data_IF_800094680095
#
_entry.id   IF_800094680095
#
_cell.length_a   1.000
_cell.length_b   1.000
_cell.length_c   1.000
_cell.angle_alpha   90.00
_cell.angle_beta   90.00
_cell.angle_gamma   90.00
#
_symmetry.space_group_name_H-M   'P 1'
#
loop_
_entity.id
_entity.type
_entity.pdbx_description
1 polymer ?
#
# COMPACT_ATOMS: atom_id res chain seq x y z
N UNK A 1 -21.11 5.79 -5.22
CA UNK A 1 -20.46 4.35 -4.12
C UNK A 1 -21.22 4.50 -3.24
N UNK A 2 -21.86 3.32 -2.74
CA UNK A 2 -22.85 2.66 -1.67
C UNK A 2 -21.98 2.54 -0.11
N UNK A 3 -21.98 3.30 0.39
CA UNK A 3 -21.23 3.63 1.97
C UNK A 3 -21.52 2.18 2.85
N UNK A 4 -20.33 1.42 2.59
CA UNK A 4 -20.98 0.08 3.46
C UNK A 4 -21.08 0.61 5.09
N UNK A 5 -22.06 0.20 5.62
CA UNK A 5 -22.14 0.10 7.16
C UNK A 5 -21.47 -0.96 7.46
N UNK A 6 -20.60 -0.03 8.85
CA UNK A 6 -19.83 -0.83 9.80
C UNK A 6 -21.33 -1.80 10.44
N UNK A 7 -20.64 -3.67 11.17
CA UNK A 7 -21.55 -4.40 11.70
C UNK A 7 -20.94 -4.69 13.01
N UNK A 8 -21.72 -4.55 14.32
CA UNK A 8 -21.38 -4.72 15.54
C UNK A 8 -21.36 -6.41 15.53
N UNK A 9 -20.01 -7.39 15.88
CA UNK A 9 -20.45 -8.48 17.00
C UNK A 9 -21.48 -9.23 16.69
N UNK A 10 -22.50 -8.13 17.55
CA UNK A 10 -24.05 -8.92 17.30
C UNK A 10 -24.90 -8.91 16.51
N UNK A 11 -24.09 -8.62 14.56
CA UNK A 11 -24.72 -8.52 13.91
C UNK A 11 -25.77 -7.35 13.37
N UNK A 12 -25.65 -5.94 14.33
CA UNK A 12 -26.35 -4.94 14.49
C UNK A 12 -25.53 -3.78 13.53
N UNK A 13 -26.15 -3.12 12.28
CA UNK A 13 -25.47 -2.67 11.71
C UNK A 13 -25.81 -1.56 12.28
N UNK A 14 -24.47 -0.38 12.40
CA UNK A 14 -24.37 1.09 13.18
C UNK A 14 -24.22 2.03 12.17
N UNK A 15 -24.94 3.21 13.10
CA UNK A 15 -24.99 4.69 12.01
C UNK A 15 -24.07 5.29 12.88
N UNK A 16 -23.26 5.21 11.41
CA UNK A 16 -22.01 5.96 11.98
C UNK A 16 -22.14 7.79 11.75
N UNK A 17 -22.27 8.68 12.94
CA UNK A 17 -22.06 9.89 13.15
C UNK A 17 -20.37 10.59 12.37
N UNK A 18 -20.46 11.54 11.18
CA UNK A 18 -19.19 12.14 10.88
C UNK A 18 -18.65 12.31 12.67
N UNK A 19 -16.77 12.01 12.13
CA UNK A 19 -16.29 12.83 12.98
C UNK A 19 -15.55 11.46 14.53
N UNK A 20 -16.35 10.97 14.53
CA UNK A 20 -15.84 9.86 15.65
C UNK A 20 -15.65 8.26 15.32
N UNK A 21 -14.72 7.47 15.89
CA UNK A 21 -13.38 6.57 15.31
C UNK A 21 -14.17 5.03 16.74
N UNK A 22 -15.40 5.45 17.19
CA UNK A 22 -15.30 4.76 18.16
C UNK A 22 -16.72 4.69 18.47
N UNK A 23 -17.70 3.69 18.50
CA UNK A 23 -19.02 3.67 18.52
C UNK A 23 -19.33 2.39 19.98
N UNK A 24 -20.28 3.25 20.63
CA UNK A 24 -20.87 1.39 21.66
C UNK A 24 -22.20 1.05 21.02
N UNK A 25 -21.46 -0.14 20.27
CA UNK A 25 -23.28 -1.00 20.10
C UNK A 25 -24.47 -0.30 21.33
N UNK A 26 -25.17 -0.59 20.98
CA UNK A 26 -26.69 -0.15 21.43
C UNK A 26 -27.18 -1.44 22.12
N UNK A 27 -27.38 -2.78 21.14
CA UNK A 27 -27.29 -3.92 21.62
C UNK A 27 -26.94 -4.65 22.69
N UNK A 28 -25.64 -4.48 22.32
CA UNK A 28 -24.54 -5.41 22.78
C UNK A 28 -23.31 -4.71 24.05
N UNK A 29 -23.24 -2.95 23.94
CA UNK A 29 -22.05 -2.73 24.63
C UNK A 29 -21.33 -2.60 24.17
N UNK A 30 -20.59 -3.37 23.18
CA UNK A 30 -19.34 -3.45 22.38
C UNK A 30 -18.86 -2.07 22.00
N UNK A 31 -17.41 -1.91 22.46
CA UNK A 31 -16.66 -0.65 21.45
C UNK A 31 -16.41 -1.26 20.15
N UNK A 32 -17.05 -0.22 19.13
CA UNK A 32 -16.69 -0.72 17.73
C UNK A 32 -15.71 0.16 17.07
N UNK A 33 -14.34 -0.15 16.98
CA UNK A 33 -13.46 1.51 16.25
C UNK A 33 -14.16 0.71 14.87
N UNK A 34 -14.56 1.93 13.89
CA UNK A 34 -14.80 2.36 12.96
C UNK A 34 -12.98 2.41 12.14
N UNK A 35 -12.92 1.49 11.38
CA UNK A 35 -11.98 1.69 10.51
C UNK A 35 -12.39 2.41 9.55
N UNK A 36 -12.33 3.94 9.19
CA UNK A 36 -12.66 4.64 8.62
C UNK A 36 -11.12 3.88 7.69
N UNK A 37 -11.82 3.68 6.35
CA UNK A 37 -11.08 3.97 5.38
C UNK A 37 -10.57 5.49 5.35
N UNK A 38 -9.41 5.87 5.92
CA UNK A 38 -8.64 6.57 6.07
C UNK A 38 -8.29 7.18 4.54
N UNK A 39 -9.04 8.03 4.28
CA UNK A 39 -8.61 8.44 2.59
C UNK A 39 -7.50 7.63 2.23
N UNK A 40 -7.69 6.48 1.14
CA UNK A 40 -6.55 5.61 0.93
C UNK A 40 -5.15 6.57 0.67
N UNK A 41 -4.25 6.49 1.97
CA UNK A 41 -3.31 7.78 2.08
C UNK A 41 -2.25 6.82 0.61
N UNK A 42 -2.38 8.46 0.03
CA UNK A 42 -1.51 8.14 -1.03
C UNK A 42 -0.37 7.24 -1.31
N UNK A 43 -0.22 5.89 -1.48
CA UNK A 43 0.81 4.81 -1.57
C UNK A 43 -0.12 3.91 -1.86
N UNK A 44 -0.60 4.08 -3.45
CA UNK A 44 -0.05 3.08 -4.18
C UNK A 44 -0.59 1.97 -4.40
N UNK A 45 -1.99 2.00 -4.89
CA UNK A 45 -2.67 0.58 -5.90
C UNK A 45 -3.11 1.51 -7.01
N UNK A 46 -1.72 2.69 -7.45
CA UNK A 46 -2.25 2.69 -8.59
C UNK A 46 -1.22 2.01 -9.63
N UNK A 47 -1.78 1.15 -10.68
CA UNK A 47 -0.88 0.37 -11.56
C UNK A 47 0.00 1.20 -12.12
N UNK A 48 1.34 1.20 -12.30
CA UNK A 48 2.01 2.22 -12.43
C UNK A 48 2.70 2.84 -11.21
N UNK A 49 2.75 2.81 -10.08
CA UNK A 49 3.35 3.91 -8.66
C UNK A 49 4.91 3.38 -8.59
N UNK A 50 5.47 3.91 -9.41
CA UNK A 50 6.83 3.64 -9.19
C UNK A 50 7.70 3.18 -7.97
N UNK A 51 8.12 1.80 -7.93
CA UNK A 51 9.03 1.48 -6.57
C UNK A 51 9.96 2.14 -5.92
N UNK A 52 9.29 2.65 -5.08
CA UNK A 52 9.86 4.02 -4.08
C UNK A 52 11.45 2.56 -3.57
N UNK A 53 12.04 2.87 -3.43
CA UNK A 53 13.68 1.86 -2.93
C UNK A 53 13.39 1.50 -1.18
N UNK A 54 12.95 0.48 -1.15
CA UNK A 54 12.65 0.17 -0.20
C UNK A 54 10.99 -1.08 0.00
N UNK A 55 10.14 -0.91 -1.04
CA UNK A 55 8.86 -1.40 -1.13
C UNK A 55 8.63 -2.70 -0.86
N UNK A 56 7.34 -2.74 -0.48
CA UNK A 56 6.78 -4.06 0.48
C UNK A 56 6.04 -4.50 -0.50
N UNK A 57 6.19 -6.15 -0.59
CA UNK A 57 5.57 -6.95 -1.55
C UNK A 57 4.01 -7.57 -0.87
N UNK A 58 2.97 -6.81 -1.08
CA UNK A 58 1.78 -8.28 -0.32
C UNK A 58 1.28 -9.30 -1.36
N UNK A 59 0.91 -10.30 -0.89
CA UNK A 59 0.84 -11.49 -2.01
C UNK A 59 0.33 -12.70 -0.81
N UNK A 60 -0.94 -13.10 -1.53
CA UNK A 60 -1.82 -14.24 -0.60
C UNK A 60 -1.28 -15.71 -1.07
N UNK A 61 -0.60 -16.37 0.38
CA UNK A 61 -0.33 -18.07 0.18
C UNK A 61 -1.84 -18.57 0.27
N UNK A 62 -1.28 -20.27 -0.37
CA UNK A 62 -2.69 -20.70 -0.64
C UNK A 62 -3.38 -21.30 0.51
N UNK A 63 -2.60 -21.09 1.53
CA UNK A 63 -3.30 -21.41 2.90
C UNK A 63 -3.78 -20.24 2.95
N UNK A 64 -4.68 -19.07 2.64
CA UNK A 64 -5.10 -17.72 2.90
C UNK A 64 -4.61 -16.72 3.72
N UNK A 65 -3.25 -17.16 3.72
CA UNK A 65 -2.32 -15.89 4.73
C UNK A 65 -1.91 -15.07 4.05
N UNK A 66 -1.56 -14.06 4.48
CA UNK A 66 -0.99 -12.46 3.77
C UNK A 66 0.30 -12.06 4.14
N UNK A 67 1.56 -12.58 3.28
CA UNK A 67 3.05 -12.57 3.57
C UNK A 67 3.26 -11.35 2.41
N UNK A 68 3.74 -10.55 3.47
CA UNK A 68 4.81 -9.28 3.17
C UNK A 68 6.61 -9.74 3.38
N UNK A 69 7.07 -9.12 2.43
CA UNK A 69 8.23 -9.19 1.77
C UNK A 69 8.60 -7.77 1.15
N UNK A 70 9.96 -7.64 1.47
CA UNK A 70 10.18 -6.63 1.07
C UNK A 70 10.76 -6.85 -0.69
N UNK A 71 10.89 -5.77 -1.49
CA UNK A 71 10.86 -5.37 -2.42
C UNK A 71 12.19 -6.27 -3.01
N UNK A 72 13.33 -6.37 -2.04
CA UNK A 72 15.06 -6.83 -2.62
C UNK A 72 15.04 -8.69 -2.43
N UNK A 73 13.55 -8.96 -2.13
CA UNK A 73 13.53 -10.61 -1.98
C UNK A 73 12.70 -10.58 -3.31
N UNK A 74 12.23 -10.07 -4.21
CA UNK A 74 11.47 -10.35 -5.18
C UNK A 74 12.33 -11.19 -5.92
N UNK A 75 11.46 -12.04 -6.92
CA UNK A 75 12.07 -12.95 -8.00
C UNK A 75 12.84 -14.38 -6.95
N UNK A 76 12.61 -13.79 -5.71
CA UNK A 76 12.95 -15.14 -4.93
C UNK A 76 11.84 -16.55 -3.93
N UNK A 77 11.97 -17.22 -3.87
CA UNK A 77 10.84 -17.97 -3.01
C UNK A 77 10.74 -17.86 -1.46
N UNK A 78 9.58 -17.33 -1.23
CA UNK A 78 9.38 -17.60 0.33
C UNK A 78 8.77 -18.33 0.94
N UNK A 79 9.13 -18.44 1.70
CA UNK A 79 8.28 -19.83 3.06
C UNK A 79 7.04 -18.74 3.92
N UNK A 80 6.30 -19.27 3.49
CA UNK A 80 5.14 -18.82 4.49
C UNK A 80 5.61 -19.88 6.14
N UNK A 81 5.10 -18.54 6.99
CA UNK A 81 5.43 -18.74 8.48
C UNK A 81 4.26 -19.49 9.12
N UNK A 82 2.94 -19.57 8.63
CA UNK A 82 2.15 -21.12 9.19
C UNK A 82 2.07 -22.06 8.16
N UNK A 83 2.03 -22.52 7.19
CA UNK A 83 1.86 -23.16 6.12
C UNK A 83 3.50 -23.82 6.23
N UNK A 84 4.68 -22.79 6.33
CA UNK A 84 5.81 -23.76 5.25
C UNK A 84 5.96 -23.89 4.04
N UNK A 85 4.69 -24.02 3.62
CA UNK A 85 4.90 -23.87 2.17
C UNK A 85 5.67 -23.17 1.69
N UNK A 86 6.26 -23.02 0.28
CA UNK A 86 7.07 -22.72 -0.45
C UNK A 86 6.30 -21.66 -1.60
N UNK A 87 6.17 -20.59 -1.39
CA UNK A 87 4.94 -19.81 -1.88
C UNK A 87 5.96 -18.71 -3.29
N UNK A 88 5.66 -19.06 -4.41
CA UNK A 88 6.10 -18.24 -5.75
C UNK A 88 6.02 -17.15 -5.40
N UNK A 89 6.96 -16.00 -5.38
CA UNK A 89 6.76 -14.57 -5.41
C UNK A 89 6.97 -13.92 -6.74
N UNK A 90 5.54 -13.41 -7.13
CA UNK A 90 5.33 -12.95 -8.32
C UNK A 90 6.65 -12.23 -8.74
N UNK A 91 7.11 -12.12 -9.88
CA UNK A 91 7.81 -11.13 -10.27
C UNK A 91 7.31 -9.84 -10.72
N UNK A 92 7.75 -8.80 -9.44
CA UNK A 92 7.40 -7.46 -10.06
C UNK A 92 7.96 -7.47 -11.75
N UNK A 93 7.07 -6.80 -12.50
CA UNK A 93 8.40 -6.45 -13.45
C UNK A 93 9.13 -5.71 -13.31
N UNK A 94 10.37 -6.25 -13.33
CA UNK A 94 11.30 -5.32 -12.79
C UNK A 94 10.86 -3.62 -13.88
N UNK A 95 10.73 -2.67 -12.79
CA UNK A 95 11.39 -1.42 -13.74
C UNK A 95 11.80 -1.61 -15.14
N UNK A 96 11.47 -1.83 -15.63
CA UNK A 96 12.28 -1.40 -17.28
C UNK A 96 12.91 -0.06 -17.18
N UNK A 97 14.40 -0.30 -17.04
CA UNK A 97 15.26 0.93 -16.64
C UNK A 97 14.94 2.05 -17.56
N UNK A 98 13.82 3.36 -16.89
CA UNK A 98 13.04 3.64 -17.66
C UNK A 98 13.76 4.15 -18.47
N UNK A 99 13.71 3.35 -19.79
CA UNK A 99 14.66 3.40 -20.74
C UNK A 99 14.61 4.79 -21.58
N UNK A 100 16.22 5.51 -21.26
CA UNK A 100 16.01 6.87 -21.10
C UNK A 100 14.70 7.69 -22.04
N UNK A 101 14.25 7.81 -21.42
CA UNK A 101 12.84 8.76 -22.28
C UNK A 101 13.61 9.35 -23.21
N UNK A 102 12.92 9.35 -24.89
CA UNK A 102 13.81 9.55 -25.66
C UNK A 102 14.00 10.90 -25.83
N UNK A 103 14.81 11.32 -26.33
CA UNK A 103 15.91 12.68 -26.25
C UNK A 103 14.97 13.68 -26.56
N UNK A 104 13.99 13.66 -27.65
CA UNK A 104 12.96 13.80 -28.09
C UNK A 104 11.48 14.32 -26.94
N UNK A 105 11.12 13.43 -26.12
CA UNK A 105 10.35 13.79 -25.70
C UNK A 105 10.66 14.27 -24.08
N UNK A 106 11.96 14.27 -23.99
CA UNK A 106 12.80 15.06 -22.95
C UNK A 106 12.94 16.43 -22.79
N UNK A 107 13.36 16.75 -24.75
CA UNK A 107 12.98 17.84 -25.12
C UNK A 107 11.44 18.70 -25.33
N UNK A 108 10.70 17.95 -24.85
CA UNK A 108 8.78 18.46 -25.27
C UNK A 108 8.84 18.76 -23.40
N UNK A 109 9.14 18.01 -22.54
CA UNK A 109 8.70 18.62 -21.09
C UNK A 109 10.25 19.72 -20.37
N UNK A 110 11.20 19.99 -21.46
CA UNK A 110 12.06 20.66 -20.78
C UNK A 110 11.18 21.95 -21.44
N UNK A 111 10.95 22.00 -22.71
CA UNK A 111 9.66 23.27 -23.29
C UNK A 111 8.32 23.49 -22.55
N UNK A 112 8.14 22.47 -22.31
CA UNK A 112 6.50 22.69 -21.10
C UNK A 112 7.02 23.43 -19.97
N UNK A 113 8.10 23.09 -19.32
CA UNK A 113 8.30 23.21 -17.95
C UNK A 113 9.01 25.26 -18.03
N UNK A 114 9.75 25.16 -19.28
CA UNK A 114 9.98 26.62 -19.11
C UNK A 114 8.34 27.67 -19.49
N UNK A 115 7.39 27.03 -20.32
CA UNK A 115 6.66 27.75 -21.07
C UNK A 115 5.79 28.26 -19.49
N UNK A 116 5.33 27.32 -18.67
CA UNK A 116 4.55 27.32 -17.49
C UNK A 116 5.01 28.53 -16.57
N UNK A 117 6.53 27.84 -16.72
CA UNK A 117 7.47 28.55 -15.41
C UNK A 117 6.92 30.13 -15.66
N UNK A 118 7.69 30.33 -17.23
CA UNK A 118 7.12 31.90 -17.45
C UNK A 118 5.95 32.48 -17.08
N UNK A 119 4.55 31.54 -16.94
CA UNK A 119 3.35 32.18 -16.65
C UNK A 119 3.21 32.48 -15.40
N UNK A 120 4.05 31.76 -14.79
CA UNK A 120 3.71 31.86 -13.11
C UNK A 120 4.67 32.79 -12.68
N UNK A 121 5.51 33.61 -13.86
CA UNK A 121 6.22 34.84 -13.29
C UNK A 121 5.58 36.06 -13.73
N UNK A 122 4.76 35.91 -14.82
CA UNK A 122 4.33 36.66 -15.06
C UNK A 122 2.71 37.27 -14.32
N UNK A 123 2.30 36.38 -14.40
CA UNK A 123 0.99 36.49 -13.20
C UNK A 123 1.28 37.10 -11.90
N UNK A 124 2.84 36.66 -11.56
CA UNK A 124 3.24 37.34 -9.67
C UNK A 124 3.45 38.73 -10.16
N UNK A 125 3.67 39.42 -11.21
CA UNK A 125 3.95 40.57 -11.40
C UNK A 125 2.86 41.49 -11.67
N UNK A 126 2.14 41.34 -11.95
CA UNK A 126 0.39 41.77 -12.34
C UNK A 126 -0.30 42.17 -11.16
N UNK A 127 -0.27 41.61 -9.90
CA UNK A 127 -1.07 41.58 -8.54
C UNK A 127 0.01 42.33 -7.60
N UNK A 128 1.41 42.67 -8.22
CA UNK A 128 1.88 44.21 -7.19
C UNK A 128 1.04 45.16 -6.67
N UNK A 129 0.31 45.05 -5.20
CA UNK A 129 -0.37 46.34 -5.44
C UNK A 129 0.34 47.55 -5.81
N UNK A 130 0.02 48.86 -5.87
CA UNK A 130 0.64 49.83 -6.28
C UNK A 130 1.55 50.08 -5.29
N UNK A 131 2.64 50.59 -5.04
CA UNK A 131 3.47 50.87 -4.11
C UNK A 131 3.11 52.01 -3.68
N UNK A 132 2.24 52.32 -2.90
CA UNK A 132 1.89 53.74 -1.91
C UNK A 132 3.73 54.00 -1.61
N UNK A 133 3.52 55.20 -2.28
CA UNK A 133 4.82 55.91 -2.12
C UNK A 133 4.76 56.79 -0.66
N UNK A 134 5.14 56.25 0.00
CA UNK A 134 5.86 56.59 1.25
C UNK A 134 7.28 57.89 0.95
N UNK A 135 7.00 58.94 0.86
CA UNK A 135 8.26 59.55 0.52
C UNK A 135 8.31 60.33 1.71
N UNK A 136 9.17 59.71 2.69
CA UNK A 136 10.03 60.29 3.84
C UNK A 136 11.36 60.05 3.50
N UNK A 137 12.26 61.14 3.89
CA UNK A 137 13.62 61.18 3.47
C UNK A 137 14.30 61.46 4.16
N UNK A 138 15.79 61.50 3.74
CA UNK A 138 17.06 61.73 4.51
C UNK A 138 17.70 60.68 5.57
N UNK A 139 18.92 60.19 5.24
CA UNK A 139 20.29 60.27 5.69
C UNK A 139 20.07 60.11 6.89
N UNK A 140 21.19 59.11 7.52
CA UNK A 140 22.58 59.19 8.02
C UNK A 140 23.43 57.78 7.78
N UNK A 141 24.49 58.01 7.32
CA UNK A 141 25.71 57.01 7.69
C UNK A 141 25.58 56.40 9.09
N UNK A 142 26.02 55.05 9.13
CA UNK A 142 26.82 54.33 10.19
C UNK A 142 27.05 52.78 10.43
N UNK A 143 28.65 52.80 10.31
CA UNK A 143 29.11 51.81 9.89
C UNK A 143 28.62 50.91 11.43
N UNK A 144 28.33 49.93 11.27
CA UNK A 144 28.48 48.81 12.70
C UNK A 144 28.70 47.60 11.76
N UNK A 145 29.91 46.35 11.80
CA UNK A 145 30.76 45.94 13.05
C UNK A 145 29.99 44.76 13.24
N UNK A 146 30.71 43.75 12.47
CA UNK A 146 30.58 42.66 12.63
C UNK A 146 30.36 41.71 14.37
N UNK A 147 28.91 41.35 15.00
CA UNK A 147 28.77 40.54 15.88
C UNK A 147 28.45 39.08 15.66
N UNK A 148 29.68 37.75 15.66
CA UNK A 148 29.07 36.45 15.39
C UNK A 148 28.75 36.00 16.84
N UNK A 149 27.96 36.47 17.51
CA UNK A 149 27.76 35.59 19.06
C UNK A 149 25.97 35.53 19.79
N UNK A 150 25.02 35.26 18.49
CA UNK A 150 23.64 34.79 19.42
C UNK A 150 22.49 34.75 18.41
N UNK A 151 22.25 33.05 18.01
CA UNK A 151 21.18 32.74 17.18
C UNK A 151 20.62 31.50 18.69
N UNK A 152 20.04 32.32 19.69
CA UNK A 152 19.04 31.42 19.58
C UNK A 152 18.27 30.98 18.90
N UNK A 153 18.16 29.77 19.00
CA UNK A 153 16.63 29.75 17.77
C UNK A 153 15.20 29.07 18.76
N UNK A 154 14.40 30.25 18.75
CA UNK A 154 13.32 30.64 19.50
C UNK A 154 12.68 29.54 18.37
N UNK A 155 12.03 28.34 18.08
CA UNK A 155 11.23 27.82 17.41
C UNK A 155 9.84 28.69 17.56
N UNK A 156 9.54 29.46 16.57
CA UNK A 156 8.05 29.78 16.73
C UNK A 156 7.12 28.39 16.03
N UNK A 157 6.26 28.49 16.92
CA UNK A 157 5.23 27.31 16.62
C UNK A 157 4.48 28.32 15.54
N UNK A 158 4.63 28.77 14.40
CA UNK A 158 3.58 29.07 13.66
C UNK A 158 2.52 28.11 12.87
N UNK A 159 1.78 28.22 13.94
CA UNK A 159 0.39 27.36 13.35
C UNK A 159 -0.25 28.03 12.41
N UNK A 160 0.22 28.17 10.76
CA UNK A 160 -0.51 28.39 10.08
C UNK A 160 -1.64 28.01 9.44
N UNK A 161 -3.04 28.65 10.49
CA UNK A 161 -4.26 28.30 9.90
C UNK A 161 -4.25 28.66 8.58
N UNK A 162 -4.10 27.63 7.50
CA UNK A 162 -4.71 28.00 6.06
C UNK A 162 -5.94 27.86 6.33
N UNK A 163 -6.29 29.03 5.92
CA UNK A 163 -7.57 29.89 5.46
C UNK A 163 -7.95 29.36 4.43
N UNK A 164 -8.56 28.36 3.47
CA UNK A 164 -8.85 28.11 2.55
C UNK A 164 -10.20 28.57 2.15
N UNK A 165 -10.16 30.06 1.85
CA UNK A 165 -10.78 31.47 1.07
C UNK A 165 -12.18 30.05 -0.09
N UNK A 166 -13.55 30.30 0.12
CA UNK A 166 -14.16 29.35 0.20
C UNK A 166 -14.57 29.95 -1.52
N UNK A 167 -14.19 31.28 -2.03
CA UNK A 167 -14.31 31.33 -3.12
C UNK A 167 -14.03 31.11 -4.20
N UNK A 168 -12.68 30.38 -4.65
CA UNK A 168 -12.16 29.51 -5.52
C UNK A 168 -12.80 28.47 -6.25
N UNK A 169 -14.20 28.06 -5.62
CA UNK A 169 -14.67 27.01 -6.14
C UNK A 169 -15.78 27.60 -7.32
N UNK A 170 -15.73 28.26 -7.90
CA UNK A 170 -16.95 29.18 -8.12
C UNK A 170 -16.88 29.31 -10.14
N UNK A 171 -15.76 28.62 -11.07
CA UNK A 171 -15.39 28.91 -12.54
C UNK A 171 -14.86 27.72 -12.93
N UNK A 172 -15.41 26.47 -12.38
CA UNK A 172 -15.07 25.64 -13.26
C UNK A 172 -16.60 24.72 -14.39
N UNK A 173 -17.56 25.61 -14.32
CA UNK A 173 -18.84 25.30 -14.97
C UNK A 173 -18.83 25.82 -17.08
N UNK A 174 -17.59 26.47 -16.78
CA UNK A 174 -17.69 27.13 -18.82
C UNK A 174 -16.16 26.51 -19.46
N UNK A 175 -15.95 24.94 -19.13
CA UNK A 175 -15.11 24.68 -20.00
C UNK A 175 -16.11 23.72 -21.14
N UNK A 176 -15.55 24.29 -22.65
CA UNK A 176 -16.53 23.46 -23.24
C UNK A 176 -16.43 21.90 -23.13
N UNK A 177 -17.21 21.26 -23.49
CA UNK A 177 -17.53 19.64 -23.63
C UNK A 177 -15.52 19.44 -24.69
N UNK A 178 -15.33 18.21 -24.41
CA UNK A 178 -14.25 17.67 -25.51
C UNK A 178 -14.53 17.42 -26.95
N UNK A 179 -13.61 17.74 -27.73
CA UNK A 179 -14.39 17.15 -29.06
C UNK A 179 -15.09 15.36 -29.09
N UNK A 180 -15.86 15.13 -29.73
CA UNK A 180 -16.37 13.40 -29.80
C UNK A 180 -14.61 13.13 -30.44
N UNK A 181 -14.27 11.94 -29.46
CA UNK A 181 -13.33 10.97 -30.14
C UNK A 181 -13.36 10.86 -31.95
N UNK A 182 -12.23 11.16 -33.10
CA UNK A 182 -12.73 10.93 -34.59
C UNK A 182 -12.53 9.61 -33.84
N UNK A 183 -12.98 8.50 -34.08
CA UNK A 183 -13.19 7.34 -34.75
C UNK A 183 -12.11 6.73 -35.77
N UNK A 184 -10.96 6.40 -36.01
CA UNK A 184 -10.76 5.73 -37.08
C UNK A 184 -9.26 5.55 -37.12
N UNK A 185 -8.58 4.31 -36.77
CA UNK A 185 -7.96 3.54 -37.61
C UNK A 185 -8.17 1.88 -37.58
N UNK A 186 -8.82 1.63 -38.63
CA UNK A 186 -8.71 -0.08 -38.20
C UNK A 186 -6.77 -0.44 -38.40
N UNK A 187 -6.37 -0.92 -36.86
CA UNK A 187 -5.24 -1.61 -37.43
C UNK A 187 -5.72 -3.20 -37.92
N UNK A 188 -5.02 -3.08 -39.71
CA UNK A 188 -5.01 -4.32 -40.08
C UNK A 188 -4.27 -5.24 -39.45
N UNK A 189 -4.57 -6.57 -39.05
CA UNK A 189 -3.69 -7.72 -38.30
C UNK A 189 -2.55 -7.56 -39.18
N UNK A 190 -1.70 -7.50 -38.74
CA UNK A 190 -0.32 -8.16 -39.37
C UNK A 190 -1.04 -9.74 -40.01
N UNK A 191 -0.17 -9.73 -41.49
CA UNK A 191 -0.37 -11.65 -42.06
C UNK A 191 0.32 -12.73 -40.77
N UNK A 192 -0.22 -13.51 -40.44
CA UNK A 192 0.16 -14.55 -39.93
C UNK A 192 1.26 -15.19 -40.55
N UNK A 193 2.33 -15.08 -39.89
CA UNK A 193 3.86 -15.55 -40.83
C UNK A 193 3.54 -17.14 -39.82
N UNK A 194 3.25 -17.84 -40.10
CA UNK A 194 3.49 -19.37 -39.78
C UNK A 194 4.61 -19.41 -39.43
N UNK A 195 5.25 -19.61 -38.17
CA UNK A 195 6.25 -19.63 -37.61
C UNK A 195 6.03 -21.44 -37.00
N UNK A 196 6.51 -22.39 -38.52
CA UNK A 196 7.03 -23.63 -38.63
C UNK A 196 7.86 -23.53 -37.01
N UNK A 197 7.50 -24.03 -35.90
CA UNK A 197 8.34 -24.71 -34.90
C UNK A 197 8.72 -26.12 -35.38
N UNK A 198 9.97 -25.91 -35.94
CA UNK A 198 10.93 -26.99 -36.13
C UNK A 198 11.35 -27.55 -34.24
N UNK A 199 10.71 -28.29 -34.34
CA UNK A 199 10.52 -29.38 -32.92
C UNK A 199 12.30 -30.06 -33.13
N UNK A 200 13.57 -29.57 -32.72
CA UNK A 200 14.42 -29.83 -32.35
C UNK A 200 14.88 -30.57 -31.10
N UNK A 201 14.30 -32.06 -31.21
CA UNK A 201 14.36 -32.78 -30.55
C UNK A 201 16.30 -33.30 -30.18
N UNK A 202 16.81 -32.17 -29.37
CA UNK A 202 18.40 -32.65 -28.80
C UNK A 202 17.83 -33.25 -27.27
N UNK A 203 18.14 -35.14 -27.59
CA UNK A 203 18.27 -35.86 -26.73
C UNK A 203 19.28 -35.26 -25.58
N UNK A 204 18.96 -34.76 -24.04
CA UNK A 204 19.87 -34.53 -23.00
C UNK A 204 20.01 -36.02 -22.70
N UNK A 205 20.65 -36.93 -22.51
CA UNK A 205 20.64 -37.99 -21.93
C UNK A 205 20.62 -37.97 -20.29
N UNK A 206 19.59 -37.30 -19.52
CA UNK A 206 19.60 -37.60 -18.13
C UNK A 206 19.40 -39.44 -17.72
N UNK A 207 21.12 -39.26 -17.30
CA UNK A 207 21.44 -40.64 -16.32
C UNK A 207 20.59 -40.03 -15.21
N UNK A 208 20.20 -41.66 -14.61
CA UNK A 208 19.61 -41.79 -13.33
C UNK A 208 20.43 -41.75 -12.51
N UNK A 209 20.72 -40.71 -11.53
CA UNK A 209 21.49 -40.96 -10.39
C UNK A 209 21.05 -41.81 -9.66
N UNK A 210 21.54 -42.85 -9.48
CA UNK A 210 21.68 -43.90 -8.14
C UNK A 210 20.82 -42.62 -6.89
N UNK A 211 19.98 -43.29 -6.83
CA UNK A 211 19.32 -43.02 -4.97
C UNK A 211 19.99 -44.16 -4.11
N UNK A 212 20.65 -43.73 -3.57
CA UNK A 212 21.36 -44.21 -1.77
C UNK A 212 19.80 -44.77 -1.28
N UNK A 213 20.04 -46.35 -1.08
CA UNK A 213 19.11 -46.72 0.08
C UNK A 213 19.15 -46.67 1.58
N UNK A 214 20.11 -46.19 1.63
CA UNK A 214 20.49 -46.03 3.33
C UNK A 214 19.37 -44.90 3.77
N UNK A 215 18.89 -43.98 3.27
CA UNK A 215 18.40 -42.28 3.67
C UNK A 215 16.68 -42.71 3.92
N UNK A 216 16.02 -43.80 3.66
CA UNK A 216 15.19 -44.12 4.18
C UNK A 216 14.40 -44.79 5.47
N UNK A 217 15.64 -45.30 6.28
CA UNK A 217 15.97 -45.59 7.60
C UNK A 217 15.93 -44.44 8.71
N UNK A 218 16.10 -43.32 8.15
CA UNK A 218 16.03 -42.15 9.45
C UNK A 218 14.84 -41.37 9.42
N UNK A 219 13.72 -41.34 8.31
CA UNK A 219 12.32 -40.69 8.52
C UNK A 219 11.40 -41.43 8.85
N UNK A 220 11.40 -42.90 8.67
CA UNK A 220 9.85 -43.53 9.85
C UNK A 220 10.28 -43.57 11.49
N UNK A 221 11.39 -43.01 11.74
CA UNK A 221 11.75 -42.62 12.84
C UNK A 221 11.04 -41.72 13.59
N UNK A 222 11.37 -40.75 12.83
CA UNK A 222 10.36 -39.31 13.08
C UNK A 222 8.73 -39.21 12.74
N UNK A 223 8.37 -39.94 12.21
CA UNK A 223 6.94 -39.73 12.07
C UNK A 223 5.83 -40.53 13.12
N UNK A 224 7.09 -41.45 14.18
CA UNK A 224 6.48 -42.29 15.00
C UNK A 224 6.79 -41.12 16.78
N UNK A 225 7.74 -40.19 16.50
CA UNK A 225 7.88 -39.44 17.51
C UNK A 225 7.30 -38.12 18.06
N UNK A 226 5.99 -37.72 16.88
CA UNK A 226 4.99 -36.72 16.26
C UNK A 226 3.76 -36.79 16.92
N UNK A 227 3.37 -38.46 17.87
CA UNK A 227 2.09 -38.69 18.29
C UNK A 227 2.41 -38.24 19.17
N UNK A 228 2.98 -38.48 20.12
CA UNK A 228 2.99 -37.80 21.76
C UNK A 228 2.82 -36.40 22.27
N UNK A 229 1.65 -36.40 22.02
CA UNK A 229 1.00 -34.52 22.35
C UNK A 229 1.62 -34.82 24.21
N UNK A 230 2.43 -33.68 24.37
CA UNK A 230 2.94 -33.83 25.61
C UNK A 230 1.95 -33.32 26.61
N UNK A 231 1.42 -34.32 27.62
CA UNK A 231 0.78 -33.66 28.86
C UNK A 231 1.40 -32.74 29.68
N UNK A 232 2.17 -32.01 29.18
CA UNK A 232 2.83 -31.00 30.22
C UNK A 232 1.43 -29.95 30.26
N UNK A 233 1.10 -29.99 31.64
CA UNK A 233 0.02 -29.57 32.04
C UNK A 233 -0.58 -27.73 31.49
N UNK A 234 -1.73 -28.02 30.90
CA UNK A 234 -2.17 -26.60 30.57
C UNK A 234 -2.20 -25.78 31.40
N UNK A 235 -1.57 -25.07 31.99
CA UNK A 235 -1.58 -23.99 32.88
C UNK A 235 -1.65 -22.75 32.31
N UNK A 236 -2.14 -22.91 30.88
CA UNK A 236 -2.34 -21.28 30.30
C UNK A 236 -3.69 -21.12 29.84
N UNK A 237 -4.69 -21.42 31.17
CA UNK A 237 -6.01 -20.53 30.50
C UNK A 237 -6.57 -20.73 29.33
N UNK A 238 -6.69 -22.08 29.13
CA UNK A 238 -7.10 -22.63 27.39
C UNK A 238 -8.23 -23.91 27.87
N UNK A 239 -9.52 -23.41 27.31
CA UNK A 239 -10.69 -24.81 27.25
C UNK A 239 -10.53 -25.47 26.01
N UNK A 240 -10.81 -26.55 25.72
CA UNK A 240 -11.18 -26.84 24.41
C UNK A 240 -12.69 -27.00 23.84
N UNK A 241 -12.53 -26.82 22.88
CA UNK A 241 -14.06 -26.38 22.07
C UNK A 241 -15.15 -28.33 22.37
N UNK A 242 -16.39 -28.18 22.84
CA UNK A 242 -16.46 -29.55 23.08
C UNK A 242 -17.36 -30.01 21.16
N UNK A 243 -17.20 -28.62 20.40
CA UNK A 243 -17.47 -29.32 18.75
C UNK A 243 -16.66 -29.49 18.14
N UNK A 244 -15.71 -28.59 17.88
CA UNK A 244 -14.42 -29.23 17.21
C UNK A 244 -12.61 -29.14 17.45
N UNK A 245 -13.26 -29.69 19.16
CA UNK A 245 -12.02 -30.12 20.05
C UNK A 245 -10.60 -29.01 19.83
N UNK A 246 -10.73 -28.05 19.24
CA UNK A 246 -9.73 -26.84 19.21
C UNK A 246 -9.24 -26.25 20.66
N UNK A 247 -8.42 -25.57 20.89
CA UNK A 247 -8.23 -25.05 22.06
C UNK A 247 -8.64 -23.30 21.82
N UNK A 248 -9.21 -23.47 22.60
CA UNK A 248 -10.06 -21.85 23.45
C UNK A 248 -9.86 -20.92 24.61
N UNK A 249 -9.18 -19.82 24.57
CA UNK A 249 -9.12 -18.48 25.59
C UNK A 249 -10.45 -19.28 26.95
N UNK A 250 -9.71 -19.26 27.80
CA UNK A 250 -10.79 -19.45 29.18
C UNK A 250 -11.92 -18.72 29.21
N UNK A 251 -11.04 -17.41 28.60
CA UNK A 251 -12.63 -16.41 28.30
C UNK A 251 -13.67 -16.41 27.01
N UNK A 252 -13.01 -16.93 26.31
CA UNK A 252 -14.18 -16.68 25.21
C UNK A 252 -15.63 -17.64 25.68
N UNK A 253 -16.48 -16.79 24.66
CA UNK A 253 -17.90 -17.32 25.16
C UNK A 253 -18.07 -18.13 23.79
N UNK A 254 -17.56 -17.88 22.71
CA UNK A 254 -17.76 -18.44 20.88
C UNK A 254 -16.00 -19.06 20.88
N UNK A 255 -17.10 -20.33 20.20
CA UNK A 255 -15.25 -20.52 19.37
C UNK A 255 -14.87 -19.94 17.95
N UNK A 256 -13.86 -19.33 18.32
CA UNK A 256 -13.32 -19.19 16.64
C UNK A 256 -13.27 -19.74 15.56
N UNK A 257 -13.08 -21.07 16.16
CA UNK A 257 -12.89 -21.50 14.60
C UNK A 257 -14.61 -22.36 14.06
N UNK A 258 -15.11 -22.97 14.90
CA UNK A 258 -17.12 -23.16 14.22
C UNK A 258 -17.88 -22.46 14.70
N UNK A 259 -17.55 -21.20 15.12
CA UNK A 259 -18.77 -20.64 16.03
C UNK A 259 -19.60 -20.96 16.96
N UNK A 260 -19.37 -22.15 17.02
CA UNK A 260 -20.52 -22.55 18.53
C UNK A 260 -20.20 -21.97 20.04
N UNK A 261 -21.26 -21.73 21.13
CA UNK A 261 -21.31 -20.68 22.15
C UNK A 261 -21.13 -21.87 22.67
N UNK A 262 -19.99 -21.84 23.79
CA UNK A 262 -19.22 -22.10 24.49
C UNK A 262 -19.49 -22.56 26.18
N UNK A 263 -20.82 -23.38 26.48
CA UNK A 263 -20.94 -22.83 27.91
C UNK A 263 -19.93 -23.24 29.06
N UNK A 264 -20.04 -22.51 30.02
CA UNK A 264 -19.04 -22.67 31.12
C UNK A 264 -19.34 -23.71 32.06
N UNK A 265 -18.81 -25.11 31.78
CA UNK A 265 -18.67 -25.92 33.07
C UNK A 265 -17.93 -25.80 33.92
#
# INVERSE_FOLDING_TARGET
MASRSPICRCGTTLTIPPGIDKLICPVCGARVRIRRETSPSATGWLPGGAAWPGGVILFDCPCGQKLKLDASHAAKSARCPSCRQIVPVPELPHDAPTGEMPAADRAILENWIVQHTADALAEKGSNSPDPQVISTGSTVLAANSCDPRARRSDHHDGSLEMRIDPDLMGTLADRPPPPPNSEGSPTTPPPLVALRFASSQAGAEFSPTQLDPDREALDAAALLAASRIPETGLGGGLRVCGHCRRPLHIAATVCRHCGATVTRS
#
